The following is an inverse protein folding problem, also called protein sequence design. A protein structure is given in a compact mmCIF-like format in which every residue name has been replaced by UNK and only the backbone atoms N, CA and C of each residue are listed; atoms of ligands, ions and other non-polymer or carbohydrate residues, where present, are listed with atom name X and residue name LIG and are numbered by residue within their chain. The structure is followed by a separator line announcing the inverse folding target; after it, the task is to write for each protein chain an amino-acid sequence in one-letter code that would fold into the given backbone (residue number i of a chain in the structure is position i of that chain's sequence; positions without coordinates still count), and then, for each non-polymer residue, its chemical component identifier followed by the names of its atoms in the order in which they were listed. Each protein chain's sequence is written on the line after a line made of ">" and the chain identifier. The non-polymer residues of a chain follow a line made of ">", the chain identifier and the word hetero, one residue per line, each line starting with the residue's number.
data_IF_863016818392
#
_entry.id   IF_863016818392
#
_cell.length_a   1.000
_cell.length_b   1.000
_cell.length_c   1.000
_cell.angle_alpha   90.00
_cell.angle_beta   90.00
_cell.angle_gamma   90.00
#
_symmetry.space_group_name_H-M   'P 1'
#
loop_
_entity.id
_entity.type
_entity.pdbx_description
1 polymer ?
#
# COMPACT_ATOMS: atom_id res chain seq x y z
N UNK A 1 8.93 22.79 -0.19
CA UNK A 1 8.35 22.69 -1.31
C UNK A 1 9.05 21.24 -2.05
N UNK A 2 9.05 20.20 -1.89
CA UNK A 2 10.07 19.28 -2.11
C UNK A 2 9.29 18.46 -3.42
N UNK A 3 9.77 18.70 -4.34
CA UNK A 3 9.70 18.45 -6.03
C UNK A 3 9.35 16.88 -5.42
N UNK A 4 8.11 16.30 -6.07
CA UNK A 4 7.98 14.77 -6.43
C UNK A 4 8.95 13.97 -6.90
N UNK A 5 8.94 12.72 -6.39
CA UNK A 5 10.29 12.01 -7.14
C UNK A 5 9.81 12.29 -8.93
N UNK A 6 10.75 13.01 -9.80
CA UNK A 6 11.04 12.94 -10.83
C UNK A 6 10.07 12.20 -12.02
N UNK A 7 9.63 10.57 -11.55
CA UNK A 7 9.06 9.50 -11.45
C UNK A 7 7.40 9.77 -11.74
N UNK A 8 6.97 10.71 -11.54
CA UNK A 8 5.53 11.47 -10.70
C UNK A 8 5.27 12.58 -11.26
N UNK A 9 5.33 12.72 -12.88
CA UNK A 9 4.73 13.73 -13.73
C UNK A 9 4.36 12.71 -14.51
N UNK A 10 3.07 13.52 -14.95
CA UNK A 10 2.41 13.04 -16.42
C UNK A 10 2.96 12.49 -17.59
N UNK A 11 3.73 13.21 -17.66
CA UNK A 11 4.79 12.54 -19.07
C UNK A 11 5.79 11.62 -18.46
N UNK A 12 6.59 11.31 -17.39
CA UNK A 12 7.42 10.71 -16.98
C UNK A 12 6.18 9.34 -16.60
N UNK A 13 5.53 9.27 -16.46
CA UNK A 13 4.44 8.06 -16.20
C UNK A 13 4.91 6.79 -17.31
N UNK A 14 4.70 7.45 -18.89
CA UNK A 14 4.69 7.01 -19.25
C UNK A 14 5.97 6.39 -19.95
N UNK A 15 7.58 6.90 -19.33
CA UNK A 15 8.37 6.79 -19.42
C UNK A 15 9.15 5.85 -18.78
N UNK A 16 8.43 5.82 -17.24
CA UNK A 16 8.42 4.88 -15.99
C UNK A 16 8.26 3.35 -16.42
N UNK A 17 6.66 3.24 -17.25
CA UNK A 17 5.81 1.98 -17.87
C UNK A 17 7.46 1.34 -18.26
N UNK A 18 8.09 2.02 -19.63
CA UNK A 18 8.73 1.56 -20.15
C UNK A 18 10.45 0.97 -19.77
N UNK A 19 10.34 1.84 -18.65
CA UNK A 19 12.00 1.50 -18.11
C UNK A 19 11.70 0.15 -17.04
N UNK A 20 10.38 0.26 -16.50
CA UNK A 20 10.30 -0.74 -15.63
C UNK A 20 9.79 -2.18 -16.15
N UNK A 21 9.34 -2.09 -17.34
CA UNK A 21 9.63 -3.39 -18.26
C UNK A 21 10.56 -3.73 -19.16
N UNK A 22 11.62 -3.26 -18.94
CA UNK A 22 13.09 -3.46 -20.11
C UNK A 22 12.83 -3.50 -21.22
N UNK A 23 11.78 -3.61 -21.81
CA UNK A 23 11.04 -3.53 -23.62
C UNK A 23 11.25 -2.07 -24.22
N UNK A 24 12.28 -1.33 -24.87
CA UNK A 24 12.20 -0.31 -25.16
C UNK A 24 11.57 -0.50 -26.51
N UNK A 25 10.39 -0.43 -26.43
CA UNK A 25 9.32 0.22 -27.48
C UNK A 25 9.15 1.46 -27.52
N UNK A 26 9.78 2.68 -27.80
CA UNK A 26 9.01 3.68 -28.33
C UNK A 26 7.89 3.76 -28.64
N UNK A 27 7.00 4.58 -27.66
CA UNK A 27 5.78 4.75 -27.30
C UNK A 27 5.56 6.08 -28.31
N UNK A 28 4.62 5.36 -29.58
CA UNK A 28 4.93 6.56 -30.56
C UNK A 28 4.07 7.83 -30.35
N UNK A 29 3.89 8.63 -30.43
CA UNK A 29 3.54 10.24 -29.86
C UNK A 29 2.10 10.29 -30.22
N UNK A 30 1.23 9.36 -30.30
CA UNK A 30 -0.20 8.74 -29.57
C UNK A 30 0.16 8.35 -28.31
N UNK A 31 -0.71 9.17 -27.33
CA UNK A 31 -0.87 8.75 -26.08
C UNK A 31 -1.90 7.35 -25.84
N UNK A 32 -0.71 6.12 -25.09
CA UNK A 32 -0.72 4.69 -25.07
C UNK A 32 -2.12 5.13 -24.42
N UNK A 33 -3.44 4.27 -24.77
CA UNK A 33 -4.56 3.87 -24.45
C UNK A 33 -4.65 3.12 -23.32
N UNK A 34 -3.86 2.11 -23.31
CA UNK A 34 -3.25 1.10 -22.31
C UNK A 34 -3.41 1.52 -20.86
N UNK A 35 -3.79 0.72 -19.96
CA UNK A 35 -3.64 0.71 -18.52
C UNK A 35 -2.39 0.45 -18.06
N UNK A 36 -1.58 1.16 -17.16
CA UNK A 36 -0.45 1.21 -16.64
C UNK A 36 -0.55 0.66 -14.98
N UNK A 37 -0.30 -1.11 -15.14
CA UNK A 37 0.08 -1.52 -13.60
C UNK A 37 1.72 -1.90 -13.65
N UNK A 38 2.00 -1.75 -12.28
CA UNK A 38 3.77 -1.89 -11.82
C UNK A 38 3.59 -3.10 -11.59
N UNK A 39 4.59 -3.83 -12.09
CA UNK A 39 5.06 -4.99 -12.07
C UNK A 39 5.55 -5.42 -10.47
N UNK A 40 6.67 -4.50 -10.20
CA UNK A 40 6.83 -4.23 -8.76
C UNK A 40 6.99 -2.75 -8.32
N UNK A 41 6.96 -2.26 -7.30
CA UNK A 41 7.06 -1.09 -6.69
C UNK A 41 7.01 -0.97 -4.77
N UNK A 42 7.58 -0.09 -4.36
CA UNK A 42 6.90 0.36 -3.15
C UNK A 42 8.30 -1.10 -1.87
N UNK A 43 9.32 -1.62 -2.87
CA UNK A 43 9.87 -2.55 -2.46
C UNK A 43 10.28 -2.36 -0.97
N UNK A 44 10.02 -3.32 0.03
CA UNK A 44 9.88 -3.01 1.81
C UNK A 44 11.13 -3.65 1.94
N UNK A 45 11.90 -3.72 1.44
CA UNK A 45 13.49 -3.92 1.91
C UNK A 45 14.14 -2.59 3.48
N UNK A 46 14.15 -3.00 4.24
CA UNK A 46 15.00 -1.91 4.77
C UNK A 46 13.91 -1.19 5.77
N UNK A 47 14.68 0.17 6.00
CA UNK A 47 13.44 1.34 5.88
C UNK A 47 13.55 1.91 4.65
N UNK A 48 12.58 1.61 4.16
CA UNK A 48 12.02 1.80 2.45
C UNK A 48 10.38 2.16 2.73
N UNK A 49 9.87 2.36 1.43
CA UNK A 49 8.36 2.53 1.20
C UNK A 49 7.80 3.85 1.18
N UNK A 50 9.00 4.59 1.69
CA UNK A 50 8.78 6.13 1.27
C UNK A 50 8.13 6.83 0.66
N UNK A 51 7.22 7.63 0.18
CA UNK A 51 6.21 8.45 -0.56
C UNK A 51 4.95 7.32 -1.30
N UNK A 52 4.53 6.37 -0.16
CA UNK A 52 3.69 5.52 -0.66
C UNK A 52 2.45 6.10 -1.17
N UNK A 53 1.77 7.06 -0.48
CA UNK A 53 1.04 7.79 -0.78
C UNK A 53 1.00 8.49 -1.72
N UNK A 54 2.01 9.05 -2.41
CA UNK A 54 1.85 9.98 -3.69
C UNK A 54 1.81 8.84 -5.17
N UNK A 55 1.98 7.60 -4.56
CA UNK A 55 1.53 6.79 -5.67
C UNK A 55 -0.07 6.55 -5.58
N UNK A 56 -0.86 6.57 -4.79
CA UNK A 56 -2.05 6.22 -4.29
C UNK A 56 -2.65 7.38 -4.75
N UNK A 57 -1.86 8.61 -4.44
CA UNK A 57 -2.82 9.61 -4.96
C UNK A 57 -2.43 9.96 -6.78
N UNK A 58 -1.93 9.54 -7.48
CA UNK A 58 -1.49 9.67 -8.93
C UNK A 58 -2.56 8.68 -9.25
N UNK A 59 -2.40 7.41 -9.07
CA UNK A 59 -3.56 6.01 -9.23
C UNK A 59 -5.15 6.48 -9.00
N UNK A 60 -5.20 7.44 -8.11
CA UNK A 60 -6.46 7.67 -7.89
C UNK A 60 -7.28 8.79 -8.83
N UNK A 61 -5.97 9.64 -9.53
CA UNK A 61 -5.97 10.85 -10.09
C UNK A 61 -6.25 10.23 -11.58
N UNK A 62 -5.55 9.42 -11.70
CA UNK A 62 -5.39 9.38 -13.58
C UNK A 62 -6.19 7.92 -13.55
N UNK A 63 -6.96 7.77 -14.36
CA UNK A 63 -7.64 6.52 -14.87
C UNK A 63 -6.90 5.48 -15.68
N UNK A 64 -5.34 5.57 -16.02
CA UNK A 64 -4.65 5.05 -16.60
C UNK A 64 -3.90 4.20 -15.95
N UNK A 65 -3.64 5.02 -14.84
CA UNK A 65 -2.79 4.80 -13.49
C UNK A 65 -3.91 3.41 -12.87
N UNK A 66 -3.23 2.31 -12.68
CA UNK A 66 -4.74 1.02 -12.41
C UNK A 66 -3.84 0.55 -10.89
N UNK A 67 -2.68 0.85 -10.86
CA UNK A 67 -2.11 0.12 -9.39
C UNK A 67 -0.65 -0.37 -10.06
N UNK A 68 -0.51 -1.30 -9.12
CA UNK A 68 0.65 -2.11 -9.01
C UNK A 68 0.83 -3.27 -8.16
N UNK A 69 1.97 -3.96 -7.86
CA UNK A 69 2.42 -4.85 -6.79
C UNK A 69 3.20 -4.76 -6.43
N UNK A 70 3.29 -5.10 -5.03
CA UNK A 70 4.21 -4.50 -3.68
C UNK A 70 5.25 -5.65 -3.60
N UNK A 71 6.38 -5.53 -3.61
CA UNK A 71 7.77 -6.48 -3.76
C UNK A 71 8.14 -6.35 -1.93
N UNK A 72 7.39 -7.34 -1.35
CA UNK A 72 7.08 -8.44 -1.71
C UNK A 72 5.72 -8.34 -0.29
N UNK A 73 4.86 -9.24 -0.41
CA UNK A 73 4.33 -9.96 0.99
C UNK A 73 4.90 -9.93 2.19
N UNK A 74 5.55 -11.20 2.03
CA UNK A 74 6.23 -11.68 2.98
C UNK A 74 7.44 -11.41 2.92
N UNK A 75 8.39 -11.63 4.22
CA UNK A 75 10.43 -12.20 4.10
C UNK A 75 10.52 -13.40 3.94
N UNK A 76 11.05 -13.70 3.12
CA UNK A 76 11.72 -14.78 2.45
C UNK A 76 12.17 -15.57 3.30
N UNK A 77 12.04 -16.05 4.58
CA UNK A 77 13.54 -16.00 5.70
C UNK A 77 12.50 -17.83 6.46
N UNK A 78 13.43 -18.26 6.60
CA UNK A 78 12.75 -20.14 7.33
C UNK A 78 13.42 -20.06 8.72
N UNK A 79 12.63 -20.18 9.85
CA UNK A 79 13.34 -20.58 11.24
C UNK A 79 14.39 -21.13 11.07
N UNK A 80 15.52 -21.11 12.24
CA UNK A 80 16.66 -21.53 11.91
C UNK A 80 17.41 -21.48 13.57
N UNK A 81 18.17 -21.92 14.26
CA UNK A 81 19.18 -21.90 15.30
C UNK A 81 20.13 -21.67 15.54
N UNK A 82 20.91 -21.48 15.89
CA UNK A 82 22.15 -20.93 16.00
C UNK A 82 22.82 -21.70 16.86
N UNK A 83 24.01 -21.74 17.47
CA UNK A 83 24.79 -22.66 18.09
C UNK A 83 24.34 -22.50 19.51
N UNK A 84 24.15 -21.43 20.03
CA UNK A 84 23.49 -20.82 21.37
C UNK A 84 21.93 -21.42 21.36
N UNK A 85 21.19 -21.92 20.16
CA UNK A 85 20.08 -22.14 20.34
C UNK A 85 19.00 -21.11 20.39
N UNK A 86 19.88 -19.68 20.23
CA UNK A 86 18.88 -18.52 19.88
C UNK A 86 17.92 -19.09 18.16
N UNK A 87 16.89 -18.38 18.50
CA UNK A 87 16.10 -18.49 17.19
C UNK A 87 16.51 -17.51 16.13
N UNK A 88 16.20 -17.29 14.80
CA UNK A 88 15.99 -16.32 13.97
C UNK A 88 15.86 -16.94 12.43
N UNK A 89 15.70 -16.02 11.41
CA UNK A 89 15.09 -16.36 10.33
C UNK A 89 16.04 -16.06 9.33
N UNK A 90 16.75 -17.37 8.96
CA UNK A 90 17.74 -17.55 7.96
C UNK A 90 17.43 -17.45 7.00
N UNK A 91 18.14 -16.54 6.03
CA UNK A 91 17.95 -16.47 4.53
C UNK A 91 18.91 -16.39 3.43
N UNK A 92 19.23 -16.65 2.65
CA UNK A 92 20.36 -16.70 1.68
C UNK A 92 21.83 -17.05 1.86
N UNK A 93 22.81 -16.88 2.17
CA UNK A 93 24.38 -17.11 2.88
C UNK A 93 24.28 -17.87 4.33
N UNK A 94 23.04 -17.96 4.88
CA UNK A 94 22.96 -17.98 5.90
C UNK A 94 22.98 -19.93 5.58
N UNK A 95 22.35 -20.38 4.47
CA UNK A 95 22.74 -21.85 4.12
C UNK A 95 23.63 -22.12 3.57
N UNK A 96 24.48 -21.45 3.03
CA UNK A 96 25.96 -21.75 2.29
C UNK A 96 26.62 -20.61 2.43
N UNK A 97 27.94 -21.10 2.56
CA UNK A 97 28.91 -19.39 2.22
C UNK A 97 29.29 -19.63 1.38
N UNK A 98 29.37 -20.70 -0.09
CA UNK A 98 30.14 -20.79 -0.91
C UNK A 98 29.27 -20.40 -2.39
N UNK A 99 27.41 -20.30 -2.19
CA UNK A 99 26.61 -20.15 -3.33
C UNK A 99 26.29 -19.14 -3.18
N UNK A 100 26.16 -18.42 -4.42
CA UNK A 100 25.79 -16.32 -4.39
C UNK A 100 24.52 -16.18 -3.70
N UNK A 101 24.51 -15.29 -2.83
CA UNK A 101 23.29 -14.46 -2.05
C UNK A 101 22.72 -13.17 -2.51
N UNK A 102 21.91 -13.14 -2.75
CA UNK A 102 21.14 -11.53 -2.79
C UNK A 102 21.20 -10.99 -1.49
N UNK A 103 21.72 -11.55 -0.47
CA UNK A 103 21.80 -10.72 0.92
C UNK A 103 20.25 -10.63 1.66
N UNK A 104 20.13 -9.26 2.06
CA UNK A 104 19.14 -9.29 2.40
C UNK A 104 17.69 -8.83 1.39
N UNK A 105 18.03 -9.28 -0.02
CA UNK A 105 16.81 -9.16 -0.66
C UNK A 105 16.09 -9.51 -1.43
N UNK A 106 15.88 -10.98 0.27
CA UNK A 106 14.77 -11.82 0.55
C UNK A 106 13.90 -11.19 1.31
N UNK A 107 14.56 -10.19 2.27
CA UNK A 107 13.80 -9.44 3.30
C UNK A 107 12.97 -8.28 2.86
N UNK A 108 12.29 -8.22 1.99
CA UNK A 108 11.00 -7.40 0.90
C UNK A 108 9.79 -7.08 2.03
N UNK A 109 9.54 -8.05 2.44
CA UNK A 109 7.64 -8.59 2.99
C UNK A 109 7.32 -6.99 3.51
N UNK A 110 6.09 -6.93 3.80
CA UNK A 110 4.72 -6.43 4.23
C UNK A 110 4.91 -6.91 6.05
N UNK A 111 5.08 -7.84 5.78
CA UNK A 111 5.46 -9.24 6.97
C UNK A 111 6.59 -9.72 7.25
N UNK A 112 6.62 -9.74 8.16
CA UNK A 112 8.00 -11.39 8.50
C UNK A 112 7.48 -12.49 8.36
N UNK A 113 8.45 -13.66 9.08
CA UNK A 113 8.39 -15.26 8.06
C UNK A 113 6.90 -15.45 9.16
N UNK A 114 7.28 -15.26 10.65
CA UNK A 114 6.08 -15.45 11.38
C UNK A 114 4.71 -14.96 11.34
N UNK A 115 4.57 -14.25 9.99
CA UNK A 115 3.36 -13.65 9.59
C UNK A 115 2.68 -12.34 10.36
N UNK A 116 3.62 -11.33 11.40
CA UNK A 116 3.43 -10.09 12.03
C UNK A 116 3.72 -9.02 11.24
N UNK A 117 2.91 -7.97 11.21
CA UNK A 117 3.13 -6.71 10.17
C UNK A 117 4.67 -5.82 10.35
N UNK A 118 4.99 -6.16 9.71
CA UNK A 118 6.46 -4.86 10.05
C UNK A 118 5.95 -3.36 9.74
N UNK A 119 6.41 -2.35 10.25
CA UNK A 119 5.39 -1.53 10.31
C UNK A 119 5.17 -0.55 9.28
N UNK A 120 5.50 -0.69 8.34
CA UNK A 120 5.12 -0.13 6.58
C UNK A 120 3.55 -0.86 6.49
N UNK A 121 3.72 -1.90 7.07
CA UNK A 121 2.33 -2.46 6.54
C UNK A 121 0.74 -1.71 7.25
N UNK A 122 0.92 -1.00 8.06
CA UNK A 122 -0.08 0.05 8.76
C UNK A 122 -0.38 1.31 7.41
N UNK A 123 0.67 1.98 6.85
CA UNK A 123 0.70 2.87 5.68
C UNK A 123 -0.33 1.96 4.62
N UNK A 124 0.62 1.13 3.90
CA UNK A 124 -0.40 0.33 3.40
C UNK A 124 -1.85 -0.47 3.21
N UNK A 125 -2.20 -0.60 4.68
CA UNK A 125 -3.80 -0.65 5.09
C UNK A 125 -4.41 0.23 4.94
N UNK A 126 -3.96 1.83 5.24
CA UNK A 126 -4.16 2.69 5.16
C UNK A 126 -5.10 3.08 3.29
N UNK A 127 -3.89 3.13 2.62
CA UNK A 127 -3.80 3.38 0.94
C UNK A 127 -4.87 2.25 0.64
N UNK A 128 -4.79 0.88 0.96
CA UNK A 128 -5.63 0.07 -0.12
C UNK A 128 -6.95 -0.16 0.69
N UNK A 129 -7.68 0.63 1.48
CA UNK A 129 -8.79 0.67 1.84
C UNK A 129 -9.99 0.51 0.74
N UNK A 130 -10.86 0.79 0.42
CA UNK A 130 -12.05 0.89 -0.71
C UNK A 130 -12.92 1.63 -0.08
N UNK A 131 -13.09 1.99 1.31
CA UNK A 131 -14.64 2.52 2.02
C UNK A 131 -13.27 3.35 3.04
N UNK A 132 -13.72 4.97 2.78
CA UNK A 132 -13.19 6.09 3.23
C UNK A 132 -14.13 7.11 4.00
N UNK A 133 -14.41 7.15 5.20
CA UNK A 133 -14.52 8.45 6.30
C UNK A 133 -13.84 9.05 6.07
N UNK A 134 -14.11 10.56 5.81
CA UNK A 134 -13.99 11.92 5.75
C UNK A 134 -14.52 12.51 6.52
N UNK A 135 -13.94 13.94 7.05
CA UNK A 135 -14.84 15.06 7.33
C UNK A 135 -15.86 15.57 7.10
N UNK A 136 -16.74 15.55 7.10
CA UNK A 136 -17.77 16.63 6.56
C UNK A 136 -18.01 18.22 7.18
N UNK A 137 -19.52 18.21 7.84
CA UNK A 137 -19.73 19.71 8.22
C UNK A 137 -19.59 18.76 9.84
N UNK A 138 -18.24 19.35 10.54
CA UNK A 138 -18.28 18.46 12.17
C UNK A 138 -18.81 19.36 12.76
N UNK A 139 -19.47 20.52 12.98
CA UNK A 139 -20.21 21.45 13.32
C UNK A 139 -21.58 20.93 14.19
N UNK A 140 -22.09 20.21 12.97
CA UNK A 140 -23.09 19.59 12.62
C UNK A 140 -23.42 18.23 12.97
N UNK A 141 -21.96 17.75 12.95
CA UNK A 141 -21.52 16.17 13.16
C UNK A 141 -22.05 15.59 11.85
N UNK A 142 -21.71 15.93 10.61
CA UNK A 142 -21.29 15.19 9.27
C UNK A 142 -20.29 14.54 9.08
N UNK A 143 -20.33 13.55 9.04
CA UNK A 143 -19.38 12.54 7.91
C UNK A 143 -19.62 12.01 6.79
N UNK A 144 -18.73 12.19 5.41
CA UNK A 144 -18.92 11.37 4.80
C UNK A 144 -18.40 10.35 4.46
N UNK A 145 -18.97 9.43 3.95
CA UNK A 145 -18.70 7.99 3.32
C UNK A 145 -18.11 7.95 1.73
N UNK A 146 -17.65 7.69 1.18
CA UNK A 146 -17.31 7.50 -0.27
C UNK A 146 -16.50 5.70 -0.08
N UNK A 147 -16.76 5.29 -1.68
CA UNK A 147 -16.91 3.49 -1.82
C UNK A 147 -15.86 3.42 -3.07
N UNK A 148 -14.99 3.12 -2.62
CA UNK A 148 -14.25 3.18 -4.25
C UNK A 148 -14.06 1.82 -4.45
N UNK A 149 -15.16 1.48 -4.18
CA UNK A 149 -15.40 -0.62 -5.19
C UNK A 149 -16.14 -0.19 -6.10
N UNK A 150 -15.63 -0.45 -7.23
CA UNK A 150 -16.23 -0.50 -8.75
C UNK A 150 -17.55 -1.64 -8.73
N UNK A 151 -17.59 -2.46 -8.07
CA UNK A 151 -18.73 -3.55 -8.24
C UNK A 151 -19.46 -4.29 -6.83
N UNK A 152 -19.40 -3.37 -5.87
CA UNK A 152 -19.75 -3.80 -4.70
C UNK A 152 -20.03 -2.66 -3.96
N UNK A 153 -21.79 -2.44 -3.46
CA UNK A 153 -22.29 -1.23 -2.66
C UNK A 153 -21.72 -2.14 -1.00
N UNK A 154 -22.15 -0.42 -0.65
CA UNK A 154 -21.52 -0.73 1.55
C UNK A 154 -22.91 -1.18 1.92
N UNK A 155 -24.15 -1.72 1.33
CA UNK A 155 -25.54 -2.23 2.23
C UNK A 155 -25.20 -3.78 3.14
N UNK A 156 -24.11 -4.11 3.00
CA UNK A 156 -23.45 -4.95 4.02
C UNK A 156 -22.80 -4.72 5.23
N UNK A 157 -22.28 -3.43 5.17
CA UNK A 157 -21.39 -3.01 6.10
C UNK A 157 -22.36 -1.90 7.24
N UNK A 158 -21.92 -1.67 8.24
CA UNK A 158 -22.34 -0.41 9.19
C UNK A 158 -21.26 0.07 9.46
N UNK A 159 -21.43 1.07 9.97
CA UNK A 159 -20.50 2.32 10.59
C UNK A 159 -20.62 2.26 12.16
N UNK A 160 -19.54 2.14 12.64
CA UNK A 160 -19.40 2.37 14.05
C UNK A 160 -18.94 3.85 14.22
N UNK A 161 -18.78 4.71 15.27
CA UNK A 161 -18.43 5.98 15.64
C UNK A 161 -18.71 6.06 16.99
N UNK A 162 -17.40 6.64 17.21
CA UNK A 162 -16.80 7.12 19.03
C UNK A 162 -16.45 8.77 18.71
N UNK A 163 -17.14 9.27 19.59
CA UNK A 163 -17.01 11.20 19.80
C UNK A 163 -16.11 10.94 21.64
N UNK A 164 -14.89 11.26 20.96
CA UNK A 164 -13.63 11.16 22.16
C UNK A 164 -13.25 12.35 22.42
N UNK A 165 -12.45 12.73 23.90
CA UNK A 165 -12.26 14.10 24.44
C UNK A 165 -10.86 14.38 24.25
N UNK A 166 -10.18 14.15 22.95
CA UNK A 166 -8.94 14.36 23.03
C UNK A 166 -8.27 12.73 22.29
N UNK A 167 -6.80 12.89 22.41
CA UNK A 167 -6.39 11.41 21.44
C UNK A 167 -6.19 10.32 22.90
N UNK A 168 -6.72 10.72 24.08
CA UNK A 168 -6.60 9.68 24.95
C UNK A 168 -7.77 9.89 25.86
N UNK A 169 -8.48 10.79 25.51
CA UNK A 169 -9.54 11.15 25.96
C UNK A 169 -10.96 10.14 26.52
N UNK A 170 -11.97 10.68 27.27
CA UNK A 170 -12.69 9.44 27.45
C UNK A 170 -13.88 9.72 26.16
N UNK A 171 -15.01 8.42 25.99
CA UNK A 171 -15.73 8.28 25.05
C UNK A 171 -16.51 9.49 25.67
N UNK A 172 -17.07 10.07 24.67
CA UNK A 172 -18.11 10.75 24.96
C UNK A 172 -19.64 10.56 24.70
N UNK A 173 -19.09 10.24 23.70
CA UNK A 173 -20.80 9.38 23.00
C UNK A 173 -20.21 8.64 21.69
N UNK A 174 -21.11 7.78 21.50
CA UNK A 174 -20.75 6.75 20.27
C UNK A 174 -22.04 6.04 19.68
N UNK A 175 -21.92 5.51 18.57
CA UNK A 175 -23.30 5.19 18.24
C UNK A 175 -22.87 4.34 16.73
N UNK A 176 -24.01 4.18 16.22
CA UNK A 176 -23.82 3.20 14.81
C UNK A 176 -24.54 3.28 13.51
N UNK A 177 -24.24 3.15 12.48
CA UNK A 177 -25.54 3.43 11.69
C UNK A 177 -25.28 2.09 10.61
N UNK A 178 -26.44 1.16 10.99
CA UNK A 178 -26.58 0.25 10.58
C UNK A 178 -26.70 -0.32 9.28
N UNK A 179 -26.91 0.08 8.32
CA UNK A 179 -26.68 0.06 6.98
C UNK A 179 -26.24 0.96 6.06
N UNK A 180 -25.08 1.05 5.56
CA UNK A 180 -24.58 2.38 4.60
C UNK A 180 -24.74 2.21 3.02
N UNK A 181 -26.40 2.47 2.53
CA UNK A 181 -26.81 2.33 1.13
C UNK A 181 -25.68 3.15 0.10
N UNK A 182 -24.86 3.20 0.33
CA UNK A 182 -23.73 3.77 -0.61
C UNK A 182 -23.10 2.66 -1.83
N UNK A 183 -23.38 3.26 -2.73
CA UNK A 183 -23.22 3.00 -4.23
C UNK A 183 -21.63 2.33 -4.91
N UNK A 184 -21.39 1.76 -5.43
CA UNK A 184 -20.02 1.67 -5.57
C UNK A 184 -19.76 2.97 -6.98
N UNK A 185 -18.54 3.19 -7.06
CA UNK A 185 -18.13 4.16 -7.99
C UNK A 185 -18.33 4.08 -9.23
#
# INVERSE_FOLDING_TARGET
>A
GDALPAAVRTEDALVWGDVAFGQGRRSSKQGSYRPLIQCEYAHAMGNSMGGFGEYWDLIRKYPKLQGGFIWDFVDQGFRKYNDRGDMFYAYGGDYSPYDPSDKNFNCNGLISPDRRPNPHMGEVRYYYQSVWTTPGDMDKGVLKVYNENFFTDLSGLYLEWELVNGPKGYVLSKGFVNQLPVAPQ
#
